data_IF_418782402223
#
_entry.id   IF_418782402223
#
_cell.length_a   1.000
_cell.length_b   1.000
_cell.length_c   1.000
_cell.angle_alpha   90.00
_cell.angle_beta   90.00
_cell.angle_gamma   90.00
#
_symmetry.space_group_name_H-M   'P 1'
#
loop_
_entity.id
_entity.type
_entity.pdbx_description
1 polymer ?
#
# COMPACT_ATOMS: atom_id res chain seq x y z
N UNK A 1 17.28 3.12 9.93
CA UNK A 1 17.86 2.76 8.41
C UNK A 1 16.86 2.67 7.79
N UNK A 2 16.47 4.08 6.90
CA UNK A 2 15.61 4.37 6.45
C UNK A 2 15.64 5.54 5.23
N UNK A 3 14.90 5.50 4.56
CA UNK A 3 15.27 6.43 3.14
C UNK A 3 15.76 6.37 1.65
N UNK A 4 16.64 4.82 1.71
CA UNK A 4 17.21 4.79 0.17
C UNK A 4 15.83 3.45 -0.71
N UNK A 5 15.00 2.88 -0.32
CA UNK A 5 13.58 2.41 -0.74
C UNK A 5 12.66 2.87 -1.26
N UNK A 6 12.26 4.03 -0.13
CA UNK A 6 11.01 4.48 -0.20
C UNK A 6 10.61 5.51 -1.87
N UNK A 7 11.67 5.99 -2.25
CA UNK A 7 12.03 6.81 -3.55
C UNK A 7 12.00 6.44 -5.40
N UNK A 8 11.88 5.33 -5.35
CA UNK A 8 12.67 4.55 -6.59
C UNK A 8 10.87 4.39 -6.82
N UNK A 9 9.80 4.49 -6.16
CA UNK A 9 8.78 4.46 -7.31
C UNK A 9 7.97 5.90 -7.01
N UNK A 10 8.24 6.83 -7.07
CA UNK A 10 7.33 7.86 -7.71
C UNK A 10 7.18 7.77 -9.42
N UNK A 11 5.88 9.04 -9.22
CA UNK A 11 5.13 8.69 -10.48
C UNK A 11 4.80 8.22 -11.63
N UNK A 12 3.73 7.64 -11.92
CA UNK A 12 2.80 6.70 -12.97
C UNK A 12 2.96 8.00 -14.59
N UNK A 13 2.60 9.29 -13.62
CA UNK A 13 2.55 10.31 -15.44
C UNK A 13 3.52 10.25 -16.21
N UNK A 14 4.82 10.02 -15.61
CA UNK A 14 5.96 9.61 -16.30
C UNK A 14 7.03 8.33 -16.90
N UNK A 15 6.28 7.15 -16.48
CA UNK A 15 6.08 5.65 -17.18
C UNK A 15 5.36 5.81 -18.25
N UNK A 16 4.20 6.46 -18.21
CA UNK A 16 3.46 6.78 -19.18
C UNK A 16 3.85 7.49 -20.70
N UNK A 17 5.03 8.61 -20.08
CA UNK A 17 5.52 9.21 -20.89
C UNK A 17 6.55 8.63 -21.69
N UNK A 18 7.58 8.00 -21.15
CA UNK A 18 8.51 6.88 -21.93
C UNK A 18 8.01 5.90 -22.73
N UNK A 19 6.98 5.31 -22.27
CA UNK A 19 6.86 4.22 -23.19
C UNK A 19 6.13 4.60 -24.37
N UNK A 20 5.76 6.21 -24.32
CA UNK A 20 5.19 6.90 -25.57
C UNK A 20 6.43 7.40 -26.44
N UNK A 21 7.61 8.08 -25.87
CA UNK A 21 8.71 7.92 -27.05
C UNK A 21 8.92 6.57 -27.42
N UNK A 22 9.09 6.09 -27.14
CA UNK A 22 9.81 4.49 -27.63
C UNK A 22 8.42 3.73 -28.92
N UNK A 23 7.54 4.46 -28.22
CA UNK A 23 6.10 4.41 -29.79
C UNK A 23 6.25 5.29 -30.90
N UNK A 24 6.50 6.35 -30.43
CA UNK A 24 6.81 7.52 -31.19
C UNK A 24 7.78 6.90 -32.26
N UNK A 25 9.37 6.42 -31.78
CA UNK A 25 10.26 6.00 -32.49
C UNK A 25 9.95 5.15 -33.24
N UNK A 26 9.36 4.00 -32.63
CA UNK A 26 8.94 2.79 -33.46
C UNK A 26 7.89 3.52 -34.52
N UNK A 27 7.13 4.06 -35.07
CA UNK A 27 6.21 4.89 -35.42
C UNK A 27 6.59 5.32 -36.15
N UNK A 28 7.66 6.28 -36.68
CA UNK A 28 8.57 6.75 -37.14
C UNK A 28 8.64 6.46 -38.53
N UNK A 29 8.33 5.31 -39.08
CA UNK A 29 8.44 4.37 -40.07
C UNK A 29 7.88 4.48 -41.23
N UNK A 30 6.31 4.46 -40.56
CA UNK A 30 5.20 4.46 -41.87
C UNK A 30 3.85 5.48 -41.10
N UNK A 31 4.06 6.38 -42.22
CA UNK A 31 3.09 7.64 -42.30
C UNK A 31 1.79 7.09 -42.51
N UNK A 32 0.74 7.14 -42.00
CA UNK A 32 -0.59 7.06 -41.43
C UNK A 32 -1.70 7.82 -40.64
N UNK A 33 -2.09 8.61 -41.03
CA UNK A 33 -3.08 9.57 -40.15
C UNK A 33 -3.96 8.07 -39.39
N UNK A 34 -4.30 6.99 -39.71
CA UNK A 34 -5.05 6.43 -38.68
C UNK A 34 -4.43 6.11 -36.97
N UNK A 35 -2.73 6.08 -36.98
CA UNK A 35 -1.99 5.58 -36.68
C UNK A 35 -1.80 6.58 -35.51
N UNK A 36 -2.29 7.83 -35.34
CA UNK A 36 -2.11 9.15 -34.36
C UNK A 36 -3.72 8.93 -33.59
N UNK A 37 -4.74 8.27 -33.91
CA UNK A 37 -6.37 7.91 -33.16
C UNK A 37 -5.56 6.52 -32.51
N UNK A 38 -4.48 5.68 -32.44
CA UNK A 38 -4.23 4.27 -32.07
C UNK A 38 -3.31 4.52 -31.01
N UNK A 39 -2.44 5.42 -31.02
CA UNK A 39 -1.52 6.01 -29.74
C UNK A 39 -1.83 6.81 -29.32
N UNK A 40 -2.84 7.55 -29.61
CA UNK A 40 -3.88 8.21 -28.44
C UNK A 40 -4.01 7.80 -27.52
N UNK A 41 -4.93 6.49 -27.75
CA UNK A 41 -5.75 5.45 -27.34
C UNK A 41 -5.23 4.43 -26.18
N UNK A 42 -3.50 4.34 -26.66
CA UNK A 42 -3.02 3.38 -25.98
C UNK A 42 -2.06 4.69 -24.69
N UNK A 43 -1.86 5.52 -25.00
CA UNK A 43 -1.62 6.24 -24.21
C UNK A 43 -2.40 6.56 -23.03
N UNK A 44 -3.77 6.54 -23.37
CA UNK A 44 -5.20 7.01 -22.28
C UNK A 44 -5.08 5.88 -21.59
N UNK A 45 -4.92 4.58 -21.98
CA UNK A 45 -5.19 2.96 -21.47
C UNK A 45 -3.94 3.22 -20.22
N UNK A 46 -2.79 3.56 -20.63
CA UNK A 46 -1.58 3.40 -19.97
C UNK A 46 -1.84 4.08 -19.09
N UNK A 47 -2.07 5.49 -19.14
CA UNK A 47 -2.23 5.83 -17.99
C UNK A 47 -3.59 5.52 -16.74
N UNK A 48 -4.71 5.03 -17.67
CA UNK A 48 -5.61 4.67 -16.52
C UNK A 48 -5.17 3.53 -15.45
N UNK A 49 -4.18 2.47 -15.95
CA UNK A 49 -4.07 1.39 -15.53
C UNK A 49 -2.93 1.74 -14.30
N UNK A 50 -1.78 2.98 -14.38
CA UNK A 50 -1.03 3.62 -13.56
C UNK A 50 -1.56 4.56 -13.02
N UNK A 51 -2.52 4.79 -12.85
CA UNK A 51 -3.22 5.59 -11.80
C UNK A 51 -3.73 4.71 -10.65
N UNK A 52 -4.62 3.43 -11.64
CA UNK A 52 -5.05 2.07 -10.57
C UNK A 52 -3.72 1.54 -10.26
N UNK A 53 -2.68 1.60 -10.29
CA UNK A 53 -1.63 0.94 -9.64
C UNK A 53 -1.00 2.16 -8.59
N UNK A 54 -1.48 3.43 -8.43
CA UNK A 54 -1.65 4.55 -7.56
C UNK A 54 -2.42 4.03 -6.26
N UNK A 55 -3.83 3.70 -6.31
CA UNK A 55 -4.60 3.70 -5.51
C UNK A 55 -4.32 2.00 -4.99
N UNK A 56 -3.39 1.01 -5.33
CA UNK A 56 -3.04 0.15 -5.00
C UNK A 56 -2.05 0.27 -4.02
N UNK A 57 -0.99 1.30 -4.52
CA UNK A 57 0.01 1.91 -3.41
C UNK A 57 -0.48 2.21 -2.04
N UNK A 58 -1.74 3.24 -2.76
CA UNK A 58 -1.91 3.50 -1.44
C UNK A 58 -2.64 3.35 -0.55
N UNK A 59 -3.26 1.94 -0.61
CA UNK A 59 -3.86 0.89 0.34
C UNK A 59 -2.88 0.14 0.84
N UNK A 60 -1.81 0.03 0.11
CA UNK A 60 -0.51 -0.53 0.76
C UNK A 60 0.43 0.06 2.00
N UNK A 61 0.26 1.71 1.57
CA UNK A 61 0.72 2.29 2.20
C UNK A 61 -0.18 2.45 3.73
N UNK A 62 -2.11 2.56 3.55
CA UNK A 62 -2.33 2.22 4.73
C UNK A 62 -2.48 1.21 5.46
N UNK A 63 -2.16 -0.24 5.11
CA UNK A 63 -1.93 -1.28 5.38
C UNK A 63 -0.16 -1.02 6.39
N UNK A 64 0.23 -0.65 5.70
CA UNK A 64 2.02 -0.23 6.70
C UNK A 64 1.51 0.56 7.88
N UNK A 65 0.50 1.74 7.74
CA UNK A 65 0.47 2.58 8.68
C UNK A 65 -0.23 1.33 10.39
N UNK A 66 -1.30 0.82 9.52
CA UNK A 66 -1.83 -0.39 10.16
C UNK A 66 -0.89 -0.92 11.10
N UNK A 67 -0.40 -1.75 10.30
CA UNK A 67 0.98 -2.58 11.09
C UNK A 67 2.00 -1.50 12.17
N UNK A 68 2.44 -0.62 11.63
CA UNK A 68 3.14 0.11 12.89
C UNK A 68 2.36 0.58 14.58
N UNK A 69 0.71 0.68 14.10
CA UNK A 69 0.17 0.79 15.21
C UNK A 69 -0.12 -0.18 16.11
N UNK A 70 -0.21 -1.30 15.05
CA UNK A 70 -0.45 -3.06 15.90
C UNK A 70 0.78 -3.10 16.49
N UNK A 71 1.90 -2.74 16.05
CA UNK A 71 3.15 -2.52 16.78
C UNK A 71 3.51 -2.36 18.24
N UNK A 72 3.16 -0.79 18.16
CA UNK A 72 2.80 0.09 19.28
C UNK A 72 2.11 -0.45 20.01
N UNK A 73 0.30 -0.81 20.10
CA UNK A 73 -0.62 -1.40 20.48
C UNK A 73 0.07 -2.55 21.25
N UNK A 74 0.71 -3.53 20.61
CA UNK A 74 1.45 -4.69 21.55
C UNK A 74 2.16 -3.97 22.12
N UNK A 75 3.39 -3.28 22.28
CA UNK A 75 4.33 -2.39 23.00
C UNK A 75 3.69 -2.19 24.44
N UNK A 76 2.44 -0.92 23.96
CA UNK A 76 1.82 -0.96 24.85
C UNK A 76 0.67 -1.78 26.13
N UNK A 77 0.51 -2.87 25.39
CA UNK A 77 -0.33 -3.86 26.15
C UNK A 77 0.91 -4.92 27.61
N UNK A 78 1.78 -4.26 26.99
CA UNK A 78 3.17 -5.05 27.81
C UNK A 78 2.93 -4.38 29.57
N UNK A 79 2.57 -2.81 29.28
CA UNK A 79 2.76 -1.80 30.52
C UNK A 79 1.35 -1.89 31.03
N UNK A 80 0.02 -2.46 30.58
CA UNK A 80 -1.28 -1.83 31.01
C UNK A 80 -1.40 -3.15 32.21
N UNK A 81 -2.33 -2.96 33.53
CA UNK A 81 -2.56 -3.33 34.18
C UNK A 81 -3.78 -2.86 34.83
N UNK A 82 -4.56 -2.10 33.87
CA UNK A 82 -6.34 -2.11 34.25
C UNK A 82 -7.30 -2.43 33.29
N UNK A 83 -7.58 -3.13 33.81
CA UNK A 83 -9.15 -3.91 33.12
C UNK A 83 -9.52 -3.30 31.61
N UNK A 84 -10.21 -1.97 31.88
CA UNK A 84 -10.73 -0.87 31.06
C UNK A 84 -9.59 -0.12 30.16
N UNK A 85 -7.90 -0.27 30.48
CA UNK A 85 -7.73 -0.15 29.48
C UNK A 85 -7.49 -1.58 28.37
N UNK A 86 -6.73 -2.06 28.98
CA UNK A 86 -6.49 -3.71 28.38
C UNK A 86 -8.12 -3.67 27.38
N UNK A 87 -9.36 -3.22 27.61
CA UNK A 87 -10.74 -3.71 27.08
C UNK A 87 -10.32 -2.63 25.63
N UNK A 88 -9.72 -1.53 25.87
CA UNK A 88 -9.94 -0.08 24.97
C UNK A 88 -8.68 -0.83 24.07
N UNK A 89 -7.37 -1.47 24.17
CA UNK A 89 -6.21 -1.53 23.73
C UNK A 89 -6.93 -2.89 22.71
N UNK A 90 -7.82 -3.89 23.45
CA UNK A 90 -8.09 -4.99 22.11
C UNK A 90 -8.98 -4.85 21.65
N UNK A 91 -10.22 -3.28 21.42
CA UNK A 91 -10.86 -2.78 20.66
C UNK A 91 -10.37 -2.13 19.53
N UNK A 92 -9.45 -1.11 19.93
CA UNK A 92 -8.45 -0.93 18.98
C UNK A 92 -7.71 -1.86 18.07
N UNK A 93 -7.14 -2.81 18.66
CA UNK A 93 -6.47 -3.62 17.82
C UNK A 93 -7.51 -4.30 16.96
N UNK A 94 -8.59 -4.93 17.55
CA UNK A 94 -9.50 -5.67 16.39
C UNK A 94 -10.33 -4.53 15.37
N UNK A 95 -9.88 -3.14 15.64
CA UNK A 95 -10.62 -2.15 14.72
C UNK A 95 -9.72 -2.48 13.28
N UNK A 96 -8.18 -2.18 13.88
CA UNK A 96 -7.18 -2.05 12.96
C UNK A 96 -7.22 -3.41 11.93
N UNK A 97 -7.35 -5.06 12.61
CA UNK A 97 -7.16 -5.87 12.01
C UNK A 97 -8.40 -6.20 10.77
N UNK A 98 -9.46 -5.69 11.35
CA UNK A 98 -10.57 -5.57 10.20
C UNK A 98 -10.17 -4.67 9.21
N UNK A 99 -9.90 -3.44 9.40
CA UNK A 99 -9.47 -2.40 8.36
C UNK A 99 -8.23 -2.97 7.43
N UNK A 100 -6.79 -3.92 8.26
CA UNK A 100 -5.92 -4.99 7.21
C UNK A 100 -6.97 -5.58 6.35
N UNK A 101 -8.05 -6.40 6.84
CA UNK A 101 -8.22 -7.87 6.07
C UNK A 101 -9.54 -6.78 4.81
N UNK A 102 -10.13 -6.05 5.31
CA UNK A 102 -10.66 -5.32 4.52
C UNK A 102 -9.80 -4.72 3.00
N UNK A 103 -8.90 -3.79 3.36
CA UNK A 103 -7.90 -3.23 2.79
C UNK A 103 -7.01 -4.13 1.51
N UNK A 104 -6.27 -5.19 2.73
CA UNK A 104 -6.10 -6.60 1.42
C UNK A 104 -6.69 -7.59 0.84
N UNK A 105 -8.32 -6.97 0.98
CA UNK A 105 -9.17 -8.14 0.14
C UNK A 105 -9.26 -6.82 -1.36
N UNK A 106 -9.29 -5.86 -0.77
CA UNK A 106 -9.48 -4.40 -1.84
C UNK A 106 -7.98 -4.50 -2.83
N UNK A 107 -6.94 -4.21 -1.88
CA UNK A 107 -5.59 -4.77 -3.07
C UNK A 107 -5.68 -6.25 -3.75
N UNK A 108 -6.25 -7.12 -3.50
CA UNK A 108 -6.28 -8.09 -4.00
C UNK A 108 -6.85 -7.85 -5.30
N UNK A 109 -8.54 -7.44 -5.41
CA UNK A 109 -8.97 -7.38 -6.38
C UNK A 109 -8.44 -6.76 -7.32
N UNK A 110 -8.23 -5.25 -6.75
CA UNK A 110 -6.92 -4.49 -7.64
C UNK A 110 -6.45 -5.07 -8.93
N UNK A 111 -5.32 -5.55 -8.12
CA UNK A 111 -4.15 -6.63 -8.74
C UNK A 111 -4.82 -7.81 -9.34
N UNK A 112 -5.65 -8.49 -8.93
CA UNK A 112 -6.66 -9.46 -10.04
C UNK A 112 -7.44 -8.74 -11.21
N UNK A 113 -8.01 -7.37 -11.48
CA UNK A 113 -8.33 -7.03 -12.46
C UNK A 113 -7.04 -6.15 -13.36
N UNK A 114 -6.37 -5.58 -12.41
CA UNK A 114 -4.65 -5.66 -13.50
C UNK A 114 -4.13 -6.68 -14.34
N UNK A 115 -4.25 -7.98 -13.87
CA UNK A 115 -3.71 -9.11 -14.42
C UNK A 115 -5.01 -9.61 -15.43
N UNK A 116 -6.30 -9.16 -15.28
CA UNK A 116 -7.42 -9.68 -16.39
C UNK A 116 -6.83 -8.29 -17.49
N UNK A 117 -7.04 -7.51 -17.01
CA UNK A 117 -6.74 -6.07 -18.29
C UNK A 117 -5.39 -6.71 -18.75
N UNK A 118 -4.33 -6.61 -17.66
CA UNK A 118 -3.00 -6.92 -18.82
C UNK A 118 -3.09 -8.29 -19.44
N UNK A 119 -3.87 -9.22 -19.26
CA UNK A 119 -4.07 -10.47 -19.95
C UNK A 119 -4.80 -10.19 -21.64
N UNK A 120 -5.96 -9.57 -21.02
CA UNK A 120 -6.63 -9.29 -22.31
C UNK A 120 -6.13 -8.40 -23.12
N UNK A 121 -5.02 -7.41 -22.62
CA UNK A 121 -4.31 -6.04 -23.94
C UNK A 121 -3.47 -6.95 -24.51
N UNK A 122 -3.24 -8.49 -24.13
CA UNK A 122 -2.08 -9.11 -24.89
C UNK A 122 -2.55 -9.79 -26.10
N UNK A 123 -3.78 -9.83 -26.51
CA UNK A 123 -4.37 -10.35 -27.64
C UNK A 123 -4.22 -8.85 -29.14
N UNK A 124 -4.13 -7.80 -28.09
CA UNK A 124 -4.18 -6.82 -28.97
C UNK A 124 -2.65 -6.23 -29.69
N UNK A 125 -2.63 -6.10 -31.19
CA UNK A 125 -0.96 -5.60 -31.77
C UNK A 125 0.02 -4.96 -30.44
N UNK A 126 -0.72 -3.79 -30.77
CA UNK A 126 -0.43 -2.92 -29.80
C UNK A 126 0.39 -2.88 -28.32
N UNK A 127 -0.11 -3.78 -27.63
CA UNK A 127 0.14 -4.08 -26.25
C UNK A 127 0.94 -6.00 -26.18
N UNK A 128 1.14 -6.50 -27.78
CA UNK A 128 1.71 -7.69 -27.93
C UNK A 128 3.20 -8.34 -26.64
N UNK A 129 2.98 -8.91 -26.63
CA UNK A 129 4.50 -9.41 -25.75
C UNK A 129 5.88 -8.95 -26.54
N UNK A 130 6.22 -8.10 -25.54
CA UNK A 130 7.98 -7.93 -26.14
C UNK A 130 7.74 -6.22 -25.82
N UNK A 131 6.42 -5.64 -26.59
CA UNK A 131 6.31 -4.43 -26.50
C UNK A 131 6.57 -3.24 -24.99
N UNK A 132 7.20 -2.06 -25.44
CA UNK A 132 6.92 -1.17 -24.16
C UNK A 132 6.22 -1.10 -23.03
N UNK A 133 4.94 -0.91 -24.03
CA UNK A 133 4.42 -0.82 -22.99
C UNK A 133 3.59 -2.00 -21.90
N UNK A 134 3.65 -3.46 -22.64
CA UNK A 134 3.51 -4.58 -21.91
C UNK A 134 4.37 -4.87 -21.19
N UNK A 135 6.02 -4.19 -20.94
CA UNK A 135 6.69 -4.37 -20.29
C UNK A 135 6.48 -3.85 -19.13
N UNK A 136 6.46 -2.27 -19.38
CA UNK A 136 5.55 -1.49 -17.83
C UNK A 136 4.48 -2.01 -17.61
N UNK A 137 3.80 -2.63 -17.95
CA UNK A 137 2.52 -2.88 -17.25
C UNK A 137 2.80 -4.00 -16.15
N UNK A 138 3.66 -5.20 -16.84
CA UNK A 138 4.19 -6.34 -16.52
C UNK A 138 5.11 -6.11 -14.57
N UNK A 139 5.69 -4.91 -15.37
CA UNK A 139 6.85 -4.47 -13.97
C UNK A 139 5.98 -3.90 -12.95
N UNK A 140 5.10 -3.10 -13.33
CA UNK A 140 4.57 -2.32 -12.23
C UNK A 140 3.66 -3.19 -11.57
N UNK A 141 2.88 -4.40 -12.22
CA UNK A 141 2.21 -5.13 -11.48
C UNK A 141 2.67 -5.98 -10.47
N UNK A 142 3.69 -6.51 -11.10
CA UNK A 142 4.90 -7.21 -10.25
C UNK A 142 5.54 -6.64 -9.26
N UNK A 143 5.83 -5.59 -9.24
CA UNK A 143 6.45 -4.73 -8.39
C UNK A 143 5.31 -4.55 -7.14
N UNK A 144 4.45 -4.63 -7.19
CA UNK A 144 3.50 -4.42 -6.21
C UNK A 144 2.71 -5.48 -5.83
N UNK A 145 3.24 -6.54 -6.61
CA UNK A 145 3.00 -8.12 -5.57
C UNK A 145 4.42 -8.63 -5.03
N UNK A 146 5.26 -8.21 -5.21
CA UNK A 146 6.54 -8.35 -4.66
C UNK A 146 6.25 -7.26 -3.07
N UNK A 147 5.69 -6.06 -3.41
CA UNK A 147 5.49 -5.09 -2.41
C UNK A 147 4.49 -5.90 -1.20
N UNK A 148 3.27 -6.83 -1.58
CA UNK A 148 2.43 -6.81 -1.04
C UNK A 148 2.90 -8.11 -0.41
N UNK A 149 3.40 -9.02 -0.80
CA UNK A 149 4.44 -9.89 -0.28
C UNK A 149 5.14 -9.76 0.77
N UNK A 150 6.36 -8.33 0.92
CA UNK A 150 6.56 -7.88 1.82
C UNK A 150 5.80 -7.88 2.67
N UNK A 151 5.08 -7.02 2.69
CA UNK A 151 4.14 -6.45 3.57
C UNK A 151 3.14 -7.75 4.51
N UNK A 152 2.96 -9.07 3.85
CA UNK A 152 2.67 -9.87 4.33
C UNK A 152 3.28 -10.65 5.18
N UNK A 153 5.05 -10.57 4.91
CA UNK A 153 5.98 -11.30 5.64
C UNK A 153 5.89 -10.40 7.48
N UNK A 154 5.68 -8.97 7.02
CA UNK A 154 6.00 -8.10 8.12
C UNK A 154 4.95 -8.43 9.10
N UNK A 155 3.87 -8.88 8.63
CA UNK A 155 1.89 -9.17 9.53
C UNK A 155 2.64 -10.13 10.09
N UNK A 156 2.75 -11.05 9.39
CA UNK A 156 2.71 -12.82 10.09
C UNK A 156 4.44 -12.83 10.81
N UNK A 157 5.22 -11.82 10.80
CA UNK A 157 6.02 -11.55 11.70
C UNK A 157 6.31 -10.42 13.18
N UNK A 158 4.84 -10.16 13.10
CA UNK A 158 4.26 -9.37 14.18
C UNK A 158 3.17 -10.47 14.73
N UNK A 159 2.54 -11.31 14.07
CA UNK A 159 1.62 -12.22 14.64
C UNK A 159 2.86 -13.49 15.32
N UNK A 160 3.78 -14.00 15.18
CA UNK A 160 4.76 -14.46 15.58
C UNK A 160 5.12 -13.80 17.06
N UNK A 161 5.46 -12.74 16.86
CA UNK A 161 6.01 -11.50 18.14
C UNK A 161 4.83 -11.70 19.01
N UNK A 162 3.56 -11.03 18.55
CA UNK A 162 2.89 -11.21 19.92
C UNK A 162 2.16 -12.58 20.04
N UNK A 163 2.43 -13.66 19.73
CA UNK A 163 2.35 -14.97 20.47
C UNK A 163 3.20 -15.20 21.45
N UNK A 164 4.68 -15.09 21.16
CA UNK A 164 5.26 -15.14 21.58
C UNK A 164 5.56 -14.24 23.02
N UNK A 165 5.58 -12.91 22.88
CA UNK A 165 5.21 -12.22 23.86
C UNK A 165 4.35 -12.24 24.80
N UNK A 166 3.13 -12.64 24.49
CA UNK A 166 2.12 -13.50 25.54
C UNK A 166 2.16 -14.57 26.11
N UNK A 167 3.22 -15.74 25.44
CA UNK A 167 3.67 -16.66 26.00
C UNK A 167 4.27 -16.69 27.44
N UNK A 168 5.35 -15.56 26.82
CA UNK A 168 5.72 -15.12 27.94
C UNK A 168 5.63 -14.40 29.37
N UNK A 169 4.61 -13.64 28.89
CA UNK A 169 3.96 -12.63 29.74
C UNK A 169 3.15 -13.50 30.93
N UNK A 170 2.79 -14.90 30.13
CA UNK A 170 1.72 -15.61 31.67
C UNK A 170 2.70 -16.58 31.84
N UNK A 171 3.90 -17.20 31.19
CA UNK A 171 4.86 -17.90 31.95
C UNK A 171 5.38 -16.91 33.31
N UNK A 172 5.57 -15.88 33.70
CA UNK A 172 6.06 -14.54 34.09
C UNK A 172 4.56 -14.73 35.21
N UNK A 173 3.37 -14.47 34.49
CA UNK A 173 2.55 -13.95 36.09
C UNK A 173 2.32 -16.08 36.53
N UNK A 174 2.54 -17.06 35.99
CA UNK A 174 2.75 -18.16 36.55
C UNK A 174 3.37 -18.39 37.57
N UNK A 175 4.97 -18.10 37.33
CA UNK A 175 6.22 -17.90 38.36
C UNK A 175 5.99 -17.21 39.36
N UNK A 176 5.49 -16.01 39.06
CA UNK A 176 4.97 -15.14 40.30
C UNK A 176 3.88 -15.13 41.04
N UNK A 177 3.10 -16.51 41.08
CA UNK A 177 1.67 -16.86 41.63
C UNK A 177 2.57 -17.84 42.33
N UNK A 178 3.03 -19.22 41.82
CA UNK A 178 3.34 -20.57 41.90
C UNK A 178 5.02 -20.92 42.70
N UNK A 179 5.53 -19.50 41.93
CA UNK A 179 6.94 -19.91 42.74
C UNK A 179 7.90 -20.50 41.64
N UNK A 180 7.09 -21.77 40.80
CA UNK A 180 7.78 -22.77 40.09
C UNK A 180 7.60 -22.06 38.23
N UNK A 181 8.40 -22.58 37.48
CA UNK A 181 8.96 -22.35 35.94
C UNK A 181 7.77 -23.01 35.53
N UNK A 182 6.70 -22.68 34.46
CA UNK A 182 6.46 -23.64 34.13
C UNK A 182 6.53 -23.52 32.74
N UNK A 183 6.39 -25.46 32.33
CA UNK A 183 6.32 -26.25 31.33
C UNK A 183 5.88 -25.46 30.38
N UNK A 184 6.53 -25.27 28.85
CA UNK A 184 5.65 -24.80 27.90
C UNK A 184 3.97 -25.70 27.43
N UNK A 185 4.40 -26.75 27.55
CA UNK A 185 2.66 -27.53 27.82
C UNK A 185 1.74 -27.22 28.59
N UNK A 186 2.10 -26.62 29.67
CA UNK A 186 1.26 -25.89 30.70
C UNK A 186 0.78 -24.63 30.58
N UNK A 187 2.13 -23.63 30.16
CA UNK A 187 1.34 -22.50 29.28
C UNK A 187 0.45 -22.81 28.05
N UNK A 188 0.68 -23.66 27.47
CA UNK A 188 -0.28 -23.68 25.98
C UNK A 188 -1.27 -24.42 26.20
N UNK A 189 -1.64 -25.39 27.85
CA UNK A 189 -3.02 -25.81 27.99
C UNK A 189 -3.56 -24.48 28.49
N UNK A 190 -2.99 -23.94 29.34
CA UNK A 190 -3.46 -22.16 30.21
C UNK A 190 -4.01 -21.30 29.20
N UNK A 191 -3.52 -21.48 27.96
CA UNK A 191 -3.74 -20.54 26.41
C UNK A 191 -4.74 -21.55 25.84
N UNK A 192 -5.07 -22.60 25.69
CA UNK A 192 -5.77 -23.26 24.87
C UNK A 192 -7.48 -23.59 25.99
N UNK A 193 -7.39 -23.81 27.10
CA UNK A 193 -8.56 -23.89 28.03
C UNK A 193 -9.11 -22.69 28.25
N UNK A 194 -8.47 -21.04 28.03
CA UNK A 194 -8.99 -20.46 28.88
C UNK A 194 -10.05 -20.30 30.14
N UNK A 195 -9.16 -20.59 30.87
CA UNK A 195 -9.71 -20.75 32.46
C UNK A 195 -10.19 -22.32 32.79
N UNK A 196 -10.24 -23.13 31.89
CA UNK A 196 -10.73 -24.58 32.04
C UNK A 196 -9.94 -25.30 33.20
N UNK A 197 -9.42 -27.03 33.11
CA UNK A 197 -8.85 -27.96 33.70
C UNK A 197 -7.34 -26.72 34.59
N UNK A 198 -6.97 -26.79 33.62
CA UNK A 198 -4.95 -26.02 33.52
C UNK A 198 -5.02 -24.98 34.29
N UNK A 199 -6.24 -23.94 34.23
CA UNK A 199 -6.12 -22.70 34.99
C UNK A 199 -6.90 -23.31 36.42
N UNK A 200 -7.52 -24.28 36.56
CA UNK A 200 -8.67 -25.14 37.83
C UNK A 200 -6.86 -25.44 38.89
N UNK A 201 -6.10 -26.48 38.20
CA UNK A 201 -4.35 -26.60 38.71
C UNK A 201 -4.15 -25.70 39.18
N UNK A 202 -3.70 -24.82 38.43
CA UNK A 202 -2.71 -23.71 38.76
C UNK A 202 -3.39 -22.72 40.00
N UNK A 203 -4.78 -22.08 40.17
CA UNK A 203 -5.67 -21.89 40.80
C UNK A 203 -5.58 -22.35 42.18
N UNK A 204 -5.70 -23.87 42.34
CA UNK A 204 -5.58 -24.63 44.05
C UNK A 204 -4.49 -24.85 44.14
N UNK A 205 -3.14 -24.77 43.63
CA UNK A 205 -1.86 -24.87 44.08
C UNK A 205 -1.78 -23.07 44.59
N UNK A 206 -1.74 -22.06 43.79
CA UNK A 206 -1.49 -21.12 44.26
C UNK A 206 -2.21 -20.35 45.12
N UNK A 207 -3.56 -20.89 45.64
CA UNK A 207 -4.51 -20.45 46.68
C UNK A 207 -3.44 -20.67 48.10
N UNK A 208 -3.14 -21.75 47.85
CA UNK A 208 -2.66 -22.62 49.60
C UNK A 208 -1.16 -21.62 49.85
N UNK A 209 -0.69 -21.39 48.77
CA UNK A 209 0.93 -20.29 48.75
C UNK A 209 0.67 -19.11 49.75
N UNK A 210 0.13 -18.60 48.74
CA UNK A 210 -0.10 -17.11 48.48
C UNK A 210 -1.25 -16.25 48.60
N UNK A 211 -2.55 -16.93 49.49
CA UNK A 211 -3.44 -16.56 49.38
C UNK A 211 -4.46 -15.78 48.41
N UNK A 212 -5.60 -16.35 48.51
CA UNK A 212 -7.15 -16.01 48.05
C UNK A 212 -7.03 -14.96 46.82
N UNK A 213 -6.88 -14.05 47.56
CA UNK A 213 -7.18 -12.63 46.76
C UNK A 213 -5.63 -12.06 45.92
N UNK A 214 -4.55 -12.15 46.21
CA UNK A 214 -3.70 -11.89 45.45
C UNK A 214 -3.63 -13.29 43.79
N UNK A 215 -3.94 -14.44 44.21
CA UNK A 215 -3.80 -14.98 43.00
C UNK A 215 -5.29 -14.75 42.21
N UNK A 216 -6.04 -14.58 42.77
CA UNK A 216 -7.63 -14.32 42.07
C UNK A 216 -6.92 -13.31 40.70
N UNK A 217 -6.96 -12.41 41.60
CA UNK A 217 -6.64 -10.80 40.42
C UNK A 217 -5.67 -11.14 39.69
N UNK A 218 -4.39 -12.05 39.86
CA UNK A 218 -3.42 -12.32 38.54
C UNK A 218 -3.82 -13.31 37.84
N UNK A 219 -5.13 -14.03 37.80
CA UNK A 219 -5.74 -15.25 37.53
C UNK A 219 -6.77 -14.64 36.42
N UNK A 220 -7.67 -13.27 36.90
CA UNK A 220 -8.57 -12.54 36.01
C UNK A 220 -7.42 -11.97 34.67
N UNK A 221 -6.60 -11.12 35.48
CA UNK A 221 -5.30 -10.50 34.38
C UNK A 221 -5.40 -11.22 33.64
N UNK A 222 -4.66 -12.46 33.51
CA UNK A 222 -3.93 -13.81 32.74
C UNK A 222 -5.39 -13.73 32.09
N UNK A 223 -6.62 -14.11 32.35
CA UNK A 223 -7.96 -14.84 31.62
C UNK A 223 -8.36 -13.33 30.73
N UNK A 224 -7.97 -12.31 30.89
CA UNK A 224 -8.25 -11.00 30.50
C UNK A 224 -7.34 -10.76 29.16
N UNK A 225 -5.97 -10.96 29.33
CA UNK A 225 -4.97 -10.85 28.51
C UNK A 225 -5.21 -12.49 27.15
N UNK A 226 -5.63 -13.18 27.98
CA UNK A 226 -5.89 -14.28 27.52
C UNK A 226 -7.11 -14.27 26.00
N UNK A 227 -8.37 -13.82 26.38
CA UNK A 227 -9.25 -13.12 25.75
C UNK A 227 -8.64 -12.59 24.69
N UNK A 228 -7.93 -11.75 24.80
CA UNK A 228 -7.46 -10.50 24.00
C UNK A 228 -6.76 -11.13 23.13
N UNK A 229 -5.66 -12.06 23.50
CA UNK A 229 -4.03 -13.04 22.79
C UNK A 229 -5.29 -13.52 21.78
N UNK A 230 -6.13 -14.23 21.86
CA UNK A 230 -6.87 -15.57 20.96
C UNK A 230 -8.00 -14.65 20.23
N UNK A 231 -8.27 -13.63 20.34
CA UNK A 231 -9.10 -12.91 19.74
C UNK A 231 -8.01 -12.53 18.35
N UNK A 232 -7.13 -11.61 19.07
CA UNK A 232 -6.13 -11.25 17.99
C UNK A 232 -5.06 -12.26 17.40
N UNK A 233 -5.38 -13.67 17.58
CA UNK A 233 -4.78 -14.40 16.92
C UNK A 233 -5.67 -15.06 15.86
N UNK A 234 -7.33 -15.24 16.57
CA UNK A 234 -7.89 -15.43 15.62
C UNK A 234 -8.16 -14.34 14.48
N UNK A 235 -8.20 -13.22 14.48
CA UNK A 235 -8.21 -12.46 13.70
C UNK A 235 -6.99 -12.27 12.67
N UNK A 236 -5.98 -12.38 12.78
CA UNK A 236 -4.38 -12.81 12.59
C UNK A 236 -4.37 -13.40 11.77
N UNK A 237 -4.98 -15.05 11.83
CA UNK A 237 -5.56 -16.37 11.35
C UNK A 237 -6.40 -15.79 10.30
N UNK A 238 -7.31 -15.59 10.26
CA UNK A 238 -8.12 -15.32 9.23
C UNK A 238 -7.11 -14.40 7.96
N UNK A 239 -6.22 -13.13 8.49
CA UNK A 239 -5.43 -12.44 7.64
C UNK A 239 -4.56 -13.29 7.12
N UNK A 240 -4.13 -14.41 7.91
CA UNK A 240 -3.25 -15.34 7.20
C UNK A 240 -3.55 -15.96 6.06
N UNK A 241 -4.76 -16.48 6.56
CA UNK A 241 -5.73 -17.39 5.15
C UNK A 241 -5.77 -16.85 3.90
N UNK A 242 -5.94 -15.49 4.13
CA UNK A 242 -6.07 -14.60 2.71
C UNK A 242 -4.97 -14.48 2.27
N UNK A 243 -3.97 -14.38 3.09
CA UNK A 243 -2.15 -14.05 2.59
C UNK A 243 -1.98 -15.49 1.99
N UNK A 244 -2.00 -16.51 2.48
CA UNK A 244 -1.97 -17.72 1.67
C UNK A 244 -2.33 -17.86 0.24
N UNK A 245 -3.55 -17.42 -0.17
CA UNK A 245 -4.57 -17.02 -1.29
C UNK A 245 -4.38 -16.68 -2.49
N UNK A 246 -3.67 -15.32 -1.42
CA UNK A 246 -2.26 -14.24 -2.62
C UNK A 246 -1.13 -15.05 -3.05
N UNK A 247 -0.43 -16.21 -2.25
CA UNK A 247 0.56 -16.27 -2.16
C UNK A 247 1.05 -16.98 -3.61
N UNK A 248 -0.48 -17.46 -4.00
CA UNK A 248 -0.26 -18.71 -5.11
C UNK A 248 -0.20 -17.26 -6.72
N UNK A 249 -0.96 -16.11 -6.29
CA UNK A 249 -1.02 -14.99 -7.75
C UNK A 249 0.62 -14.35 -7.54
N UNK A 250 1.08 -14.19 -6.22
CA UNK A 250 2.72 -14.13 -6.25
C UNK A 250 3.88 -15.00 -6.88
N UNK A 251 3.88 -16.05 -6.73
CA UNK A 251 4.67 -17.29 -6.68
C UNK A 251 4.03 -17.62 -8.68
N UNK A 252 3.23 -17.95 -8.95
CA UNK A 252 2.98 -17.37 -10.41
C UNK A 252 3.80 -16.82 -11.42
N UNK A 253 4.63 -15.68 -10.75
CA UNK A 253 4.85 -14.90 -11.67
C UNK A 253 6.68 -14.64 -11.30
N UNK A 254 7.07 -15.47 -10.81
CA UNK A 254 8.48 -15.67 -9.97
C UNK A 254 9.71 -15.92 -11.14
N UNK A 255 9.50 -16.11 -12.48
CA UNK A 255 10.40 -16.81 -13.42
C UNK A 255 10.82 -15.69 -14.30
N UNK A 256 10.30 -14.11 -13.75
CA UNK A 256 10.32 -12.79 -14.95
C UNK A 256 11.01 -11.42 -13.53
N UNK A 257 11.19 -12.10 -12.33
CA UNK A 257 11.31 -10.83 -12.16
C UNK A 257 12.93 -10.29 -11.75
N UNK A 258 13.93 -11.10 -12.04
CA UNK A 258 15.25 -10.24 -11.80
C UNK A 258 15.86 -9.62 -13.30
N UNK A 259 15.18 -9.52 -14.22
CA UNK A 259 15.26 -8.72 -15.50
C UNK A 259 14.47 -7.17 -15.52
N UNK A 260 13.41 -7.39 -14.37
CA UNK A 260 12.36 -6.42 -14.50
C UNK A 260 12.82 -5.58 -13.51
N UNK A 261 13.83 -5.57 -12.49
CA UNK A 261 14.32 -4.48 -11.44
C UNK A 261 15.17 -3.41 -12.40
N UNK A 262 15.79 -4.11 -13.68
CA UNK A 262 16.66 -3.07 -14.10
C UNK A 262 15.85 -1.82 -15.11
N UNK A 263 14.76 -2.77 -15.50
CA UNK A 263 14.02 -1.86 -16.17
C UNK A 263 13.31 -1.06 -15.26
N UNK A 264 12.56 -1.01 -14.39
CA UNK A 264 11.59 -0.44 -13.53
C UNK A 264 12.35 0.51 -13.04
N UNK A 265 14.20 0.32 -12.54
CA UNK A 265 14.96 1.61 -12.26
C UNK A 265 15.28 2.64 -13.27
N UNK A 266 15.24 1.68 -14.33
CA UNK A 266 15.32 3.02 -15.86
C UNK A 266 14.33 3.96 -15.43
N UNK A 267 13.10 3.21 -16.33
CA UNK A 267 11.71 3.67 -15.84
C UNK A 267 11.75 4.44 -14.83
N UNK A 268 11.76 4.68 -13.66
CA UNK A 268 11.97 5.80 -12.79
C UNK A 268 12.62 7.09 -12.36
N UNK A 269 13.85 6.78 -13.12
CA UNK A 269 14.93 7.56 -13.60
C UNK A 269 13.99 8.78 -14.21
N UNK A 270 14.10 8.20 -15.23
CA UNK A 270 12.75 9.49 -17.00
C UNK A 270 11.99 9.58 -16.23
N UNK A 271 11.14 8.69 -15.27
CA UNK A 271 9.95 9.49 -15.08
C UNK A 271 10.40 10.91 -14.21
N UNK A 272 10.66 11.17 -13.02
CA UNK A 272 11.74 12.49 -12.50
C UNK A 272 12.32 13.28 -13.52
N UNK A 273 12.72 13.12 -14.47
CA UNK A 273 12.63 14.30 -15.31
C UNK A 273 12.13 14.79 -16.16
N UNK A 274 10.64 13.55 -16.94
CA UNK A 274 9.33 13.61 -17.17
C UNK A 274 8.09 14.73 -16.56
N UNK A 275 8.04 15.13 -15.11
CA UNK A 275 7.26 15.38 -14.54
C UNK A 275 7.74 17.16 -14.33
N UNK A 276 9.55 17.21 -14.04
CA UNK A 276 10.16 18.47 -14.14
C UNK A 276 9.88 19.21 -15.56
N UNK A 277 9.62 18.56 -16.37
CA UNK A 277 9.41 19.01 -17.81
C UNK A 277 8.20 19.36 -17.90
N UNK A 278 7.23 18.90 -17.64
CA UNK A 278 5.72 19.42 -17.59
C UNK A 278 5.25 20.65 -16.85
N UNK A 279 6.01 20.39 -15.50
CA UNK A 279 6.01 21.57 -14.84
C UNK A 279 6.25 23.12 -15.17
N UNK A 280 7.56 22.85 -16.02
CA UNK A 280 8.04 23.79 -16.27
C UNK A 280 7.11 24.13 -17.90
N UNK A 281 6.48 23.57 -18.70
CA UNK A 281 6.07 23.31 -20.05
C UNK A 281 4.40 24.20 -19.60
N UNK A 282 4.16 23.73 -18.21
CA UNK A 282 3.11 24.21 -17.65
C UNK A 282 3.29 26.04 -17.42
N UNK A 283 4.28 26.10 -16.89
CA UNK A 283 5.25 27.19 -16.41
C UNK A 283 5.01 28.82 -17.74
N UNK A 284 5.20 27.69 -19.06
CA UNK A 284 5.34 28.50 -20.19
C UNK A 284 4.14 28.66 -20.62
N UNK A 285 3.26 28.03 -20.84
CA UNK A 285 2.03 28.00 -21.20
C UNK A 285 1.08 28.81 -20.53
N UNK A 286 1.02 28.95 -19.35
CA UNK A 286 0.73 30.42 -18.60
C UNK A 286 0.83 31.83 -18.81
N UNK A 287 2.40 31.42 -19.14
CA UNK A 287 3.34 33.14 -19.75
C UNK A 287 2.69 33.51 -20.57
N UNK A 288 2.89 31.97 -21.45
CA UNK A 288 2.26 32.37 -23.36
C UNK A 288 1.45 33.17 -23.65
N UNK A 289 0.65 32.49 -22.47
CA UNK A 289 -1.37 33.09 -22.51
C UNK A 289 -1.25 35.53 -22.19
N UNK A 290 -0.29 35.23 -21.20
CA UNK A 290 -0.26 36.46 -20.75
C UNK A 290 0.08 37.29 -21.90
N UNK A 291 1.47 37.06 -22.47
CA UNK A 291 1.78 37.92 -23.36
C UNK A 291 1.30 37.73 -24.78
N UNK A 292 0.26 37.35 -25.24
CA UNK A 292 -0.22 37.22 -26.27
C UNK A 292 -1.74 37.65 -26.07
N UNK A 293 -2.20 38.00 -24.91
CA UNK A 293 -2.94 39.45 -24.60
C UNK A 293 -2.62 40.69 -24.38
N UNK A 294 -1.43 40.74 -24.32
CA UNK A 294 -0.96 42.38 -24.60
C UNK A 294 -0.64 42.21 -25.62
N UNK A 295 -0.37 41.23 -26.44
CA UNK A 295 0.14 41.59 -28.39
C UNK A 295 -1.43 42.09 -28.52
N UNK A 296 -2.27 41.42 -28.31
CA UNK A 296 -3.82 41.75 -29.05
C UNK A 296 -3.89 43.22 -28.60
N UNK A 297 -4.09 43.35 -27.18
CA UNK A 297 -4.43 44.53 -26.80
C UNK A 297 -3.17 45.97 -27.83
N UNK A 298 -1.83 45.72 -28.24
CA UNK A 298 -1.25 46.29 -28.63
C UNK A 298 -1.65 47.30 -30.21
N UNK A 299 -2.00 45.57 -30.81
CA UNK A 299 -2.85 45.35 -32.22
C UNK A 299 -4.00 46.12 -32.37
N UNK A 300 -5.15 45.79 -31.16
CA UNK A 300 -6.24 47.24 -31.50
C UNK A 300 -5.73 48.44 -31.39
N UNK A 301 -4.70 49.00 -30.21
CA UNK A 301 -4.52 50.07 -30.75
C UNK A 301 -3.93 50.50 -32.01
N UNK A 302 -3.57 49.93 -32.15
CA UNK A 302 -2.54 50.24 -33.68
C UNK A 302 -3.80 50.98 -34.83
N UNK A 303 -5.12 49.65 -34.87
CA UNK A 303 -5.54 49.75 -35.56
C UNK A 303 -6.77 51.38 -35.12
N UNK A 304 -6.93 51.01 -33.88
CA UNK A 304 -7.41 52.72 -33.68
C UNK A 304 -6.93 53.77 -33.89
N UNK A 305 -5.63 53.58 -33.78
CA UNK A 305 -4.67 55.33 -34.20
C UNK A 305 -4.55 55.31 -35.80
N UNK A 306 -4.87 54.00 -36.74
CA UNK A 306 -5.10 54.35 -38.20
C UNK A 306 -6.50 54.88 -38.43
N UNK A 307 -7.71 53.79 -37.93
CA UNK A 307 -9.03 54.56 -38.50
C UNK A 307 -9.48 55.87 -37.91
N UNK A 308 -9.17 56.37 -36.87
CA UNK A 308 -9.66 57.55 -36.11
C UNK A 308 -9.21 58.43 -37.20
N UNK A 309 -7.84 59.06 -37.39
CA UNK A 309 -7.49 60.04 -38.19
C UNK A 309 -8.15 59.88 -39.96
N UNK A 310 -8.49 58.68 -40.20
CA UNK A 310 -9.08 58.22 -41.61
C UNK A 310 -10.53 58.78 -41.57
N UNK A 311 -11.40 57.98 -40.51
CA UNK A 311 -13.23 58.95 -40.20
C UNK A 311 -13.08 60.11 -39.93
N UNK A 312 -12.40 60.82 -39.35
CA UNK A 312 -12.20 61.84 -39.05
C UNK A 312 -12.04 62.86 -40.41
N UNK A 313 -10.87 62.22 -41.43
CA UNK A 313 -10.71 63.20 -42.50
C UNK A 313 -12.17 63.29 -43.54
N UNK A 314 -13.08 61.98 -43.02
CA UNK A 314 -13.94 62.02 -44.42
C UNK A 314 -15.12 62.86 -43.19
N UNK A 315 -15.36 62.60 -42.36
CA UNK A 315 -16.33 63.36 -42.07
C UNK A 315 -16.07 65.08 -41.63
N UNK A 316 -14.70 65.59 -42.36
CA UNK A 316 -14.84 67.31 -42.37
C UNK A 316 -15.13 67.59 -43.72
N UNK A 317 -15.20 66.58 -45.01
CA UNK A 317 -15.28 66.69 -46.08
C UNK A 317 -16.66 67.21 -46.26
#
# INVERSE_FOLDING_TARGET
MNDLMTKSFTNYVDLKKEAMKDLDLEAGHNNNVEMSSSTTNMHTDLGLFLEEAEKVKQEMASVRDILVRLQQANEESKSLHKSEALQSLRSRINADITAVLKKTRTIRSQLEDMDRANAANRRLSAYKEGTPIYRTRMAVTSGLRKKLKELMMDFQGLRQRMMSEYKETVGRRYFTVTGEQADEEVIEKIISNGGGNGAEEFLGKAIQEHGRGKVLETVVEIQDRHDTAKDIERSLLELHQLFLDMAVMVEAQGEQMDDIEHHVMNASHYVKDGTKHLNTAKGYQRSSRKWMCIGLIILLLLILVVVIPIATSFSHS
#
